data_IF_627654629980
#
_entry.id   IF_627654629980
#
_cell.length_a   1.000
_cell.length_b   1.000
_cell.length_c   1.000
_cell.angle_alpha   90.00
_cell.angle_beta   90.00
_cell.angle_gamma   90.00
#
_symmetry.space_group_name_H-M   'P 1'
#
loop_
_entity.id
_entity.type
_entity.pdbx_description
1 polymer ?
#
# COMPACT_ATOMS: atom_id res chain seq x y z
N UNK A 1 8.44 5.15 -8.65
CA UNK A 1 8.70 6.91 -8.26
C UNK A 1 7.19 7.38 -7.76
N UNK A 2 6.60 7.61 -8.61
CA UNK A 2 5.01 8.18 -7.91
C UNK A 2 4.87 8.50 -5.91
N UNK A 3 4.62 7.24 -5.58
CA UNK A 3 4.16 6.97 -4.29
C UNK A 3 5.25 8.13 -3.08
N UNK A 4 6.64 7.98 -3.09
CA UNK A 4 7.43 8.13 -2.47
C UNK A 4 8.86 9.30 -3.14
N UNK A 5 8.40 9.75 -4.37
CA UNK A 5 9.10 10.90 -5.06
C UNK A 5 10.10 9.87 -6.18
N UNK A 6 10.56 11.21 -6.84
CA UNK A 6 11.37 10.61 -7.85
C UNK A 6 12.50 11.10 -7.19
N UNK A 7 14.47 10.52 -7.44
CA UNK A 7 15.33 10.88 -6.70
C UNK A 7 16.09 11.79 -6.96
N UNK A 8 16.68 12.85 -6.65
CA UNK A 8 17.73 13.90 -7.75
C UNK A 8 18.08 13.45 -8.78
N UNK A 9 18.26 15.10 -9.71
CA UNK A 9 18.06 14.43 -11.11
C UNK A 9 17.46 13.90 -12.21
N UNK A 10 16.35 13.10 -11.72
CA UNK A 10 14.87 12.78 -11.84
C UNK A 10 13.81 13.87 -12.64
N UNK A 11 12.96 13.76 -13.51
CA UNK A 11 12.29 14.84 -13.52
C UNK A 11 10.78 13.84 -12.80
N UNK A 12 10.36 15.03 -11.95
CA UNK A 12 9.29 14.92 -11.31
C UNK A 12 9.92 14.98 -9.78
N UNK A 13 10.83 15.20 -10.25
CA UNK A 13 11.92 15.58 -8.03
C UNK A 13 11.66 16.51 -7.36
N UNK A 14 10.44 17.75 -8.21
CA UNK A 14 10.24 18.84 -7.23
C UNK A 14 8.72 18.41 -6.47
N UNK A 15 8.41 17.65 -7.21
CA UNK A 15 6.82 17.09 -7.19
C UNK A 15 6.08 16.46 -5.68
N UNK A 16 7.80 15.67 -4.71
CA UNK A 16 7.51 14.99 -3.84
C UNK A 16 6.58 13.58 -4.05
N UNK A 17 6.92 12.82 -3.31
CA UNK A 17 5.76 11.73 -2.96
C UNK A 17 4.35 11.43 -2.81
N UNK A 18 3.47 11.49 -3.48
CA UNK A 18 2.12 11.18 -3.47
C UNK A 18 1.85 10.58 -2.00
N UNK A 19 1.99 9.65 -1.78
CA UNK A 19 1.95 8.61 -0.37
C UNK A 19 2.53 9.56 0.98
N UNK A 20 3.91 10.22 0.45
CA UNK A 20 4.85 10.56 1.77
C UNK A 20 4.30 11.46 1.78
N UNK A 21 4.04 12.75 0.59
CA UNK A 21 3.36 13.88 1.26
C UNK A 21 2.25 14.22 1.86
N UNK A 22 0.65 13.63 1.68
CA UNK A 22 -0.04 13.11 2.34
C UNK A 22 0.10 12.78 3.46
N UNK A 23 1.00 11.88 4.02
CA UNK A 23 1.01 11.30 4.65
C UNK A 23 1.59 12.05 6.31
N UNK A 24 2.55 12.60 5.65
CA UNK A 24 3.56 14.19 6.54
C UNK A 24 1.87 15.02 6.82
N UNK A 25 1.56 15.56 5.80
CA UNK A 25 0.43 16.47 5.72
C UNK A 25 -0.56 16.67 6.83
N UNK A 26 -1.28 15.19 6.54
CA UNK A 26 -1.54 14.85 7.65
C UNK A 26 -1.85 13.29 8.09
N UNK A 27 -0.85 12.87 9.27
CA UNK A 27 -0.62 11.75 9.88
C UNK A 27 -1.64 10.60 10.31
N UNK A 28 -2.68 11.74 10.89
CA UNK A 28 -3.85 10.74 11.59
C UNK A 28 -4.87 10.49 10.09
N UNK A 29 -4.32 9.78 9.01
CA UNK A 29 -4.97 9.72 7.86
C UNK A 29 -5.80 7.58 8.14
N UNK A 30 -6.46 7.88 6.73
CA UNK A 30 -6.56 6.40 6.17
C UNK A 30 -6.12 6.04 4.69
N UNK A 31 -5.55 5.32 4.37
CA UNK A 31 -5.11 4.97 3.09
C UNK A 31 -5.61 3.22 2.77
N UNK A 32 -5.99 3.55 1.08
CA UNK A 32 -6.88 2.56 0.97
C UNK A 32 -5.69 2.13 -0.36
N UNK A 33 -5.28 0.96 -0.18
CA UNK A 33 -4.39 0.40 -1.13
C UNK A 33 -5.91 -0.51 -2.09
N UNK A 34 -6.00 -0.44 -3.34
CA UNK A 34 -6.99 -1.98 -4.07
C UNK A 34 -6.62 -2.69 -4.93
N UNK A 35 -6.77 -3.85 -5.12
CA UNK A 35 -6.23 -4.73 -5.99
C UNK A 35 -4.92 -5.05 -5.55
N UNK A 36 -4.47 -4.72 -4.69
CA UNK A 36 -2.83 -5.13 -4.01
C UNK A 36 -2.09 -6.11 -4.92
N UNK A 37 -2.64 -6.95 -5.29
CA UNK A 37 -2.27 -8.34 -6.34
C UNK A 37 -1.86 -7.74 -7.20
N UNK A 38 -2.04 -6.60 -7.98
CA UNK A 38 -1.71 -6.17 -8.98
C UNK A 38 -0.21 -5.33 -9.49
N UNK A 39 -0.29 -4.72 -7.78
CA UNK A 39 0.64 -3.87 -7.59
C UNK A 39 2.14 -4.03 -8.22
N UNK A 40 3.19 -3.37 -8.77
CA UNK A 40 4.46 -3.22 -8.75
C UNK A 40 5.43 -4.13 -7.55
N UNK A 41 6.74 -4.95 -7.89
CA UNK A 41 7.25 -5.68 -6.32
C UNK A 41 7.85 -4.08 -5.98
N UNK A 42 8.03 -3.11 -6.38
CA UNK A 42 8.16 -1.82 -5.23
C UNK A 42 7.64 -1.51 -4.46
N UNK A 43 6.20 -1.90 -4.81
CA UNK A 43 5.16 -1.55 -3.66
C UNK A 43 5.46 -2.27 -2.59
N UNK A 44 5.16 -3.65 -2.45
CA UNK A 44 5.18 -4.25 -1.68
C UNK A 44 6.36 -4.24 -1.05
N UNK A 45 7.89 -3.81 -1.21
CA UNK A 45 9.29 -3.35 -0.64
C UNK A 45 8.90 -2.41 0.46
N UNK A 46 8.38 -0.97 -0.02
CA UNK A 46 7.86 0.17 0.22
C UNK A 46 6.82 -0.25 1.90
N UNK A 47 5.56 -1.11 1.24
CA UNK A 47 4.96 -1.52 2.35
C UNK A 47 5.31 -2.45 3.57
N UNK A 48 6.31 -3.54 3.09
CA UNK A 48 6.81 -4.01 4.58
C UNK A 48 8.14 -3.38 5.28
N UNK A 49 8.27 -2.32 4.47
CA UNK A 49 8.77 -1.30 5.50
C UNK A 49 8.50 -0.64 6.44
N UNK A 50 7.54 0.51 5.97
CA UNK A 50 6.23 0.71 6.79
C UNK A 50 5.24 -0.16 7.85
N UNK A 51 5.12 -1.41 7.27
CA UNK A 51 4.72 -2.55 8.38
C UNK A 51 5.82 -2.76 9.73
N UNK A 52 6.70 -3.17 8.87
CA UNK A 52 7.64 -3.56 9.68
C UNK A 52 8.05 -2.01 10.72
N UNK A 53 8.73 -1.34 10.43
CA UNK A 53 9.28 -0.25 11.21
C UNK A 53 7.74 1.09 11.71
N UNK A 54 6.72 1.11 11.03
CA UNK A 54 6.26 2.26 10.75
C UNK A 54 6.38 3.07 10.39
N UNK A 55 7.05 3.27 9.85
CA UNK A 55 8.12 4.51 8.74
C UNK A 55 8.60 4.22 7.90
N UNK A 56 8.78 5.24 6.51
CA UNK A 56 9.90 5.52 5.56
C UNK A 56 10.11 6.33 5.24
N UNK A 57 11.27 5.89 4.62
CA UNK A 57 11.93 7.24 3.74
C UNK A 57 11.73 7.76 2.68
N UNK A 58 11.40 9.12 2.35
CA UNK A 58 11.39 9.10 0.97
C UNK A 58 12.53 9.26 -0.31
N UNK A 59 12.62 9.50 -1.08
CA UNK A 59 13.45 9.91 -2.45
C UNK A 59 14.39 11.34 -2.10
N UNK A 60 14.03 12.00 -1.19
CA UNK A 60 14.53 13.25 -0.52
C UNK A 60 15.08 13.04 0.50
N UNK A 61 15.34 12.09 1.23
CA UNK A 61 15.99 11.30 2.49
C UNK A 61 14.61 11.84 3.65
N UNK A 62 13.31 12.16 3.33
CA UNK A 62 12.50 12.92 4.54
C UNK A 62 11.79 11.76 5.20
N UNK A 63 11.88 11.53 6.54
CA UNK A 63 11.73 10.51 6.93
C UNK A 63 9.81 10.64 7.65
N UNK A 64 8.90 9.85 7.53
CA UNK A 64 7.84 9.89 7.57
C UNK A 64 7.05 8.82 8.38
N UNK A 65 6.42 9.40 9.38
CA UNK A 65 5.75 8.70 10.26
C UNK A 65 4.31 7.64 10.58
N UNK A 66 4.19 6.44 10.26
CA UNK A 66 2.93 5.87 9.89
C UNK A 66 1.84 5.38 10.93
N UNK A 67 2.63 5.54 12.01
CA UNK A 67 2.04 4.88 13.49
C UNK A 67 1.29 4.98 13.54
N UNK A 68 0.46 6.58 13.30
CA UNK A 68 -1.04 6.78 13.28
C UNK A 68 -2.06 6.88 12.25
N UNK A 69 -1.27 6.36 11.20
CA UNK A 69 -2.04 6.00 9.76
C UNK A 69 -3.13 4.78 9.69
N UNK A 70 -3.55 4.68 9.32
CA UNK A 70 -4.58 3.14 9.41
C UNK A 70 -4.56 3.29 8.12
N UNK A 71 -3.80 1.63 7.50
CA UNK A 71 -3.26 0.58 5.92
C UNK A 71 -4.45 0.18 5.74
N UNK A 72 -4.96 -0.12 4.83
CA UNK A 72 -6.41 -0.78 4.42
C UNK A 72 -6.14 -1.62 2.98
N UNK A 73 -5.41 -2.53 2.96
CA UNK A 73 -5.41 -3.76 1.44
C UNK A 73 -6.89 -4.17 1.44
N UNK A 74 -6.67 -4.11 0.27
CA UNK A 74 -8.00 -5.17 -0.78
C UNK A 74 -7.45 -5.65 -1.83
N UNK A 75 -7.70 -7.10 -1.91
CA UNK A 75 -7.35 -7.91 -3.22
C UNK A 75 -8.70 -8.59 -3.57
N UNK A 76 -8.85 -9.11 -4.84
CA UNK A 76 -9.36 -9.94 -5.82
C UNK A 76 -8.82 -11.66 -5.37
N UNK A 77 -7.45 -11.90 -4.90
CA UNK A 77 -7.18 -13.29 -5.18
C UNK A 77 -7.81 -14.19 -4.75
N UNK A 78 -8.62 -14.19 -3.59
CA UNK A 78 -10.00 -15.05 -3.12
C UNK A 78 -11.23 -15.04 -3.77
N UNK A 79 -11.09 -14.00 -4.77
CA UNK A 79 -12.67 -14.07 -5.12
C UNK A 79 -13.12 -15.63 -6.37
N UNK A 80 -14.11 -16.10 -5.83
CA UNK A 80 -14.35 -17.30 -6.65
C UNK A 80 -14.74 -16.95 -8.25
N UNK A 81 -13.97 -17.49 -8.97
CA UNK A 81 -14.30 -17.53 -10.65
C UNK A 81 -15.54 -17.83 -10.93
N UNK A 82 -15.47 -19.29 -10.47
CA UNK A 82 -16.33 -20.31 -10.74
C UNK A 82 -17.66 -20.10 -9.69
N UNK A 83 -18.51 -20.15 -9.67
CA UNK A 83 -19.75 -20.27 -8.41
C UNK A 83 -20.04 -21.58 -7.96
N UNK A 84 -19.50 -22.93 -8.87
CA UNK A 84 -19.23 -24.04 -8.44
C UNK A 84 -18.63 -24.67 -7.39
N UNK A 85 -17.22 -23.71 -7.49
CA UNK A 85 -16.21 -23.57 -6.41
C UNK A 85 -16.36 -23.35 -5.31
N UNK A 86 -17.12 -21.96 -5.00
CA UNK A 86 -17.71 -20.95 -4.07
C UNK A 86 -18.99 -22.41 -3.37
N UNK A 87 -19.48 -22.94 -3.93
CA UNK A 87 -21.03 -24.01 -3.43
C UNK A 87 -20.27 -25.04 -2.64
N UNK A 88 -18.85 -25.68 -3.41
CA UNK A 88 -18.38 -26.68 -2.62
C UNK A 88 -17.30 -26.27 -0.92
N UNK A 89 -17.13 -25.24 -1.25
CA UNK A 89 -16.14 -24.66 0.20
C UNK A 89 -16.99 -24.73 1.01
N UNK A 90 -18.97 -23.99 0.69
CA UNK A 90 -20.00 -23.31 1.74
C UNK A 90 -19.78 -24.28 2.45
N UNK A 91 -20.15 -25.90 2.12
CA UNK A 91 -20.16 -26.84 2.87
C UNK A 91 -18.99 -27.13 4.46
N UNK A 92 -18.17 -26.67 4.02
CA UNK A 92 -16.98 -26.54 4.84
C UNK A 92 -17.15 -25.18 5.95
N UNK A 93 -18.11 -24.43 6.05
CA UNK A 93 -18.44 -23.57 7.55
C UNK A 93 -19.66 -23.39 7.90
N UNK A 94 -19.85 -24.71 7.73
CA UNK A 94 -21.52 -25.18 8.23
C UNK A 94 -21.57 -25.98 9.44
N UNK A 95 -20.23 -26.81 9.72
CA UNK A 95 -19.83 -27.20 11.07
C UNK A 95 -19.27 -26.91 12.62
#
# INVERSE_FOLDING_TARGET
SRLIGCPPGYTGYESGGQLTEQVFEKPKSIILFDEIEKAHQDIYNIMLQILDEGRLTDSKGKLIDFTNTIILFTSNLGCPKNYNKYLRNKDFLVD
#
